data_IF_568209490100
#
_entry.id   IF_568209490100
#
_cell.length_a   1.000
_cell.length_b   1.000
_cell.length_c   1.000
_cell.angle_alpha   90.00
_cell.angle_beta   90.00
_cell.angle_gamma   90.00
#
_symmetry.space_group_name_H-M   'P 1'
#
loop_
_entity.id
_entity.type
_entity.pdbx_description
1 polymer ?
#
# COMPACT_ATOMS: atom_id res chain seq x y z
N UNK A 1 3.19 8.14 -17.09
CA UNK A 1 1.51 7.57 -17.96
C UNK A 1 1.32 6.67 -16.82
N UNK A 2 1.83 6.08 -15.86
CA UNK A 2 1.22 5.62 -14.63
C UNK A 2 0.83 6.46 -13.32
N UNK A 3 1.27 7.07 -13.32
CA UNK A 3 0.73 8.16 -12.43
C UNK A 3 -0.81 9.01 -12.42
N UNK A 4 -0.55 9.36 -13.96
CA UNK A 4 -2.08 9.98 -14.36
C UNK A 4 -3.40 8.97 -14.45
N UNK A 5 -3.04 7.57 -14.14
CA UNK A 5 -4.01 6.32 -14.44
C UNK A 5 -4.25 6.37 -13.06
N UNK A 6 -3.33 6.29 -11.83
CA UNK A 6 -3.81 6.35 -10.25
C UNK A 6 -4.46 7.72 -9.84
N UNK A 7 -4.64 8.73 -10.40
CA UNK A 7 -5.00 10.27 -9.62
C UNK A 7 -6.13 10.31 -10.34
N UNK A 8 -7.09 9.64 -11.47
CA UNK A 8 -8.58 9.32 -11.51
C UNK A 8 -9.13 8.34 -11.10
N UNK A 9 -10.26 8.56 -10.53
CA UNK A 9 -11.29 7.17 -10.70
C UNK A 9 -11.43 6.53 -11.91
N UNK A 10 -10.75 5.32 -11.81
CA UNK A 10 -10.66 4.67 -13.13
C UNK A 10 -11.73 3.91 -13.40
N UNK A 11 -12.80 4.44 -14.33
CA UNK A 11 -13.99 3.96 -14.45
C UNK A 11 -13.79 1.96 -15.05
N UNK A 12 -12.41 1.49 -14.98
CA UNK A 12 -12.05 0.06 -15.10
C UNK A 12 -12.33 -0.22 -13.89
N UNK A 13 -12.36 0.28 -12.57
CA UNK A 13 -12.77 -0.41 -11.17
C UNK A 13 -13.88 -0.43 -10.44
N UNK A 14 -14.41 -1.75 -9.85
CA UNK A 14 -15.04 -1.22 -9.15
C UNK A 14 -14.56 -0.75 -7.45
N UNK A 15 -15.73 0.37 -7.57
CA UNK A 15 -15.55 0.98 -6.04
C UNK A 15 -16.78 0.53 -4.61
N UNK A 16 -15.77 -0.44 -3.92
CA UNK A 16 -16.94 -1.06 -2.97
C UNK A 16 -16.92 -0.44 -1.82
N UNK A 17 -18.11 -0.62 -0.90
CA UNK A 17 -18.20 0.36 0.23
C UNK A 17 -17.20 0.60 1.21
N UNK A 18 -16.81 2.01 1.25
CA UNK A 18 -15.78 2.22 2.28
C UNK A 18 -16.02 1.40 3.66
N UNK A 19 -17.40 1.81 4.15
CA UNK A 19 -17.64 1.39 5.57
C UNK A 19 -17.20 -0.15 6.57
N UNK A 20 -17.17 -1.06 5.15
CA UNK A 20 -16.64 -2.11 5.27
C UNK A 20 -15.01 -2.43 5.18
N UNK A 21 -14.23 -1.16 5.34
CA UNK A 21 -12.75 -0.99 5.09
C UNK A 21 -12.56 -0.23 6.25
N UNK A 22 -13.35 0.08 7.32
CA UNK A 22 -13.37 0.77 8.51
C UNK A 22 -13.06 -0.37 9.80
N UNK A 23 -12.51 -0.20 10.59
CA UNK A 23 -12.15 -0.63 11.98
C UNK A 23 -13.04 -0.19 13.26
N UNK A 24 -13.83 -0.79 13.75
CA UNK A 24 -14.91 -0.54 14.81
C UNK A 24 -14.56 0.11 16.02
N UNK A 25 -14.35 0.90 16.28
CA UNK A 25 -14.22 0.81 17.70
C UNK A 25 -12.50 2.05 17.89
N UNK A 26 -11.88 2.33 17.02
CA UNK A 26 -11.24 3.49 17.13
C UNK A 26 -11.35 4.56 16.76
N UNK A 27 -11.14 5.82 17.69
CA UNK A 27 -11.49 6.73 17.63
C UNK A 27 -11.18 7.81 16.41
N UNK A 28 -10.47 7.44 15.28
CA UNK A 28 -10.49 8.01 14.52
C UNK A 28 -11.12 7.63 12.68
N UNK A 29 -12.60 7.86 13.07
CA UNK A 29 -13.14 7.70 11.98
C UNK A 29 -12.51 8.39 10.88
N UNK A 30 -12.41 7.75 9.71
CA UNK A 30 -11.84 8.33 8.57
C UNK A 30 -10.62 7.50 7.71
N UNK A 31 -10.05 6.15 8.43
CA UNK A 31 -9.21 5.48 7.49
C UNK A 31 -9.76 4.35 7.16
N UNK A 32 -8.98 4.11 5.92
CA UNK A 32 -9.41 2.50 5.01
C UNK A 32 -8.33 1.94 5.71
N UNK A 33 -8.60 0.60 6.07
CA UNK A 33 -7.88 -0.74 6.19
C UNK A 33 -8.46 -1.98 5.11
N UNK A 34 -7.12 -2.45 4.29
CA UNK A 34 -7.92 -3.08 3.77
C UNK A 34 -6.45 -4.28 3.66
N UNK A 35 -7.25 -5.74 3.21
CA UNK A 35 -6.04 -7.33 2.84
C UNK A 35 -5.99 -7.18 1.58
N UNK A 36 -5.20 -7.82 1.05
CA UNK A 36 -4.83 -8.75 -0.51
C UNK A 36 -4.78 -10.69 -0.29
N UNK A 37 -5.42 -11.19 -0.80
CA UNK A 37 -5.10 -12.41 -0.87
C UNK A 37 -3.91 -13.02 -0.51
N UNK A 38 -2.92 -12.35 -1.53
CA UNK A 38 -1.18 -12.47 -1.14
C UNK A 38 -0.84 -12.33 0.38
N UNK A 39 -1.74 -11.52 1.41
CA UNK A 39 -1.31 -11.48 2.80
C UNK A 39 -0.26 -10.29 2.63
N UNK A 40 -0.78 -8.97 1.96
CA UNK A 40 -0.45 -7.79 2.29
C UNK A 40 -1.61 -6.76 2.23
N UNK A 41 -1.15 -5.99 3.89
CA UNK A 41 -2.39 -5.09 4.44
C UNK A 41 -1.76 -4.09 4.48
N UNK A 42 -2.46 -3.14 3.85
CA UNK A 42 -2.69 -1.90 3.42
C UNK A 42 -3.58 -0.36 4.33
N UNK A 43 -2.95 0.52 4.92
CA UNK A 43 -3.91 1.72 5.20
C UNK A 43 -3.74 2.71 4.60
N UNK A 44 -4.86 3.88 4.14
CA UNK A 44 -5.34 4.81 3.91
C UNK A 44 -5.44 5.70 4.65
N UNK A 45 -4.98 6.74 5.04
CA UNK A 45 -4.82 8.02 5.98
C UNK A 45 -4.46 8.91 5.18
N UNK A 46 -3.91 9.91 5.80
CA UNK A 46 -3.16 11.16 5.11
C UNK A 46 -1.78 10.73 4.29
N UNK A 47 -1.82 9.58 4.62
CA UNK A 47 -0.61 8.82 3.83
C UNK A 47 -0.64 7.33 3.23
N UNK A 48 -0.40 6.58 2.19
CA UNK A 48 -0.82 5.21 2.29
C UNK A 48 0.74 4.44 2.93
N UNK A 49 0.42 3.00 3.45
CA UNK A 49 1.29 2.18 3.98
C UNK A 49 0.62 0.93 3.61
N UNK A 50 1.65 0.26 3.09
CA UNK A 50 1.27 -1.20 3.09
C UNK A 50 2.57 -1.99 3.74
N UNK A 51 2.05 -3.57 4.35
CA UNK A 51 3.09 -4.10 4.89
C UNK A 51 2.31 -5.76 4.49
N UNK A 52 3.95 -6.60 4.76
CA UNK A 52 3.39 -7.71 4.44
C UNK A 52 4.13 -8.92 3.63
N UNK A 53 3.25 -9.46 2.50
CA UNK A 53 4.35 -10.12 1.67
C UNK A 53 3.81 -9.19 0.25
N UNK A 54 5.07 -8.37 0.22
CA UNK A 54 5.04 -7.39 -1.15
C UNK A 54 5.93 -7.96 -2.04
N UNK A 55 5.47 -7.84 -3.09
CA UNK A 55 6.14 -9.07 -4.31
C UNK A 55 7.30 -8.13 -4.67
N UNK A 56 7.87 -8.88 -5.63
CA UNK A 56 8.87 -7.62 -6.16
C UNK A 56 9.86 -6.97 -5.59
N UNK A 57 10.13 -6.88 -3.89
CA UNK A 57 11.05 -6.75 -3.32
C UNK A 57 12.33 -8.01 -2.97
N UNK A 58 13.52 -7.87 -3.19
CA UNK A 58 14.74 -8.35 -3.38
C UNK A 58 14.72 -9.36 -1.62
N UNK A 59 15.20 -10.40 -1.73
CA UNK A 59 14.50 -11.21 -0.71
C UNK A 59 16.00 -10.92 0.33
N UNK A 60 17.11 -10.18 -0.22
CA UNK A 60 18.43 -10.10 0.55
C UNK A 60 18.06 -8.74 0.67
N UNK A 61 18.82 -8.41 2.01
CA UNK A 61 18.94 -7.41 2.54
C UNK A 61 19.64 -6.46 2.22
N UNK A 62 18.81 -4.73 1.77
CA UNK A 62 19.65 -3.56 1.04
C UNK A 62 20.48 -3.18 2.47
N UNK A 63 21.78 -3.00 2.44
CA UNK A 63 22.64 -2.70 3.58
C UNK A 63 22.21 -1.43 4.24
N UNK A 64 21.19 -1.08 3.87
CA UNK A 64 20.62 0.56 4.25
C UNK A 64 20.54 1.04 5.62
N UNK A 65 21.35 0.08 6.64
CA UNK A 65 21.09 0.47 8.37
C UNK A 65 19.73 0.61 8.55
N UNK A 66 18.71 0.60 7.97
CA UNK A 66 17.55 0.22 8.46
C UNK A 66 16.55 -1.28 8.03
N UNK A 67 17.20 -2.07 7.44
CA UNK A 67 17.08 -3.37 7.32
C UNK A 67 17.12 -4.32 8.62
N UNK A 68 15.80 -4.67 8.94
CA UNK A 68 16.04 -5.39 9.91
C UNK A 68 15.99 -6.83 9.32
N UNK A 69 16.81 -8.05 9.57
CA UNK A 69 16.25 -8.95 9.15
C UNK A 69 14.71 -9.81 9.82
N UNK A 70 14.00 -9.48 8.70
CA UNK A 70 13.04 -9.92 8.84
C UNK A 70 12.01 -10.27 7.89
N UNK A 71 10.57 -10.95 7.24
CA UNK A 71 9.93 -11.34 6.95
C UNK A 71 9.18 -10.40 6.07
N UNK A 72 8.78 -9.16 7.21
CA UNK A 72 8.07 -8.31 6.91
C UNK A 72 8.66 -7.14 5.80
N UNK A 73 7.94 -6.80 4.84
CA UNK A 73 7.98 -6.01 3.65
C UNK A 73 7.17 -5.08 4.09
N UNK A 74 7.61 -3.65 4.23
CA UNK A 74 6.71 -2.53 4.11
C UNK A 74 7.01 -1.76 3.25
N UNK A 75 5.74 -0.78 2.46
CA UNK A 75 5.60 0.57 1.73
C UNK A 75 5.26 1.13 2.52
N UNK A 76 6.01 2.62 2.72
CA UNK A 76 5.35 3.88 3.32
C UNK A 76 5.99 4.79 3.24
N UNK A 77 5.60 5.78 3.71
CA UNK A 77 5.83 7.67 3.44
C UNK A 77 6.96 7.40 4.16
N UNK A 78 8.80 7.97 3.79
CA UNK A 78 9.12 8.44 4.99
C UNK A 78 8.50 9.99 5.33
N UNK A 79 8.77 9.71 6.68
CA UNK A 79 8.05 11.10 7.49
C UNK A 79 9.60 12.10 7.35
N UNK A 80 10.33 12.09 7.39
CA UNK A 80 11.42 13.16 7.75
C UNK A 80 12.15 13.54 6.52
N UNK A 81 12.25 12.55 5.05
CA UNK A 81 12.52 12.66 3.61
C UNK A 81 12.29 14.13 3.09
N UNK A 82 13.32 14.50 3.00
CA UNK A 82 12.98 16.09 1.66
C UNK A 82 13.16 15.12 -0.20
N UNK A 83 12.93 14.20 -0.11
CA UNK A 83 13.12 13.29 -1.45
C UNK A 83 12.01 13.94 -1.93
N UNK A 84 12.11 13.43 -3.59
CA UNK A 84 10.76 14.13 -4.38
C UNK A 84 10.12 12.84 -4.18
N UNK A 85 10.93 11.69 -4.24
CA UNK A 85 9.84 10.57 -3.77
C UNK A 85 9.82 10.09 -2.71
N UNK A 86 8.84 10.86 -1.66
CA UNK A 86 8.86 10.48 -0.40
C UNK A 86 8.47 8.85 0.67
N UNK A 87 7.86 8.29 -0.75
CA UNK A 87 7.98 6.84 -0.59
C UNK A 87 9.09 5.95 -0.64
N UNK A 88 9.19 4.60 0.35
CA UNK A 88 10.17 3.84 0.56
C UNK A 88 9.68 2.57 0.58
N UNK A 89 10.17 1.36 0.09
CA UNK A 89 9.99 0.04 0.02
C UNK A 89 11.72 -0.50 1.02
N UNK A 90 10.82 -1.32 1.92
CA UNK A 90 12.22 -1.95 2.29
C UNK A 90 11.62 -3.09 3.28
N UNK A 91 12.94 -3.83 3.76
CA UNK A 91 12.46 -5.07 4.80
C UNK A 91 12.48 -4.83 6.05
N UNK A 92 11.42 -4.39 7.13
CA UNK A 92 11.43 -4.62 8.72
C UNK A 92 12.34 -5.93 9.18
N UNK A 93 12.69 -5.71 10.70
CA UNK A 93 13.19 -6.92 10.78
C UNK A 93 11.55 -7.63 11.85
N UNK A 94 11.87 -9.09 11.82
CA UNK A 94 10.54 -9.59 12.61
C UNK A 94 9.52 -10.01 11.68
N UNK A 95 8.53 -10.76 12.36
CA UNK A 95 7.58 -11.34 11.30
C UNK A 95 6.38 -10.49 11.19
N UNK A 96 6.01 -10.44 10.35
CA UNK A 96 4.61 -9.84 9.79
C UNK A 96 3.75 -10.04 10.98
N UNK A 97 2.45 -8.87 11.51
CA UNK A 97 1.28 -9.19 12.28
C UNK A 97 0.57 -9.80 11.55
N UNK A 98 -0.37 -10.90 11.98
CA UNK A 98 -1.50 -11.33 11.33
C UNK A 98 -2.72 -10.59 10.85
N UNK A 99 -2.84 -10.41 9.87
CA UNK A 99 -3.85 -9.16 8.85
C UNK A 99 -4.67 -10.02 9.13
N UNK A 100 -5.59 -9.24 9.44
CA UNK A 100 -7.63 -9.36 9.64
C UNK A 100 -7.96 -8.50 9.02
N UNK A 101 -7.59 -7.50 8.06
CA UNK A 101 -8.57 -6.64 7.46
C UNK A 101 -9.27 -7.40 6.28
N UNK A 102 -10.47 -6.37 6.20
CA UNK A 102 -11.31 -7.10 4.63
C UNK A 102 -10.49 -6.95 3.24
N UNK A 103 -10.60 -8.02 2.68
CA UNK A 103 -9.99 -8.17 1.09
C UNK A 103 -10.45 -7.15 0.25
N UNK A 104 -9.80 -6.64 -0.07
CA UNK A 104 -9.78 -5.85 -1.58
C UNK A 104 -9.28 -6.43 -2.61
N UNK A 105 -10.49 -6.86 -3.83
CA UNK A 105 -10.41 -7.80 -4.92
C UNK A 105 -9.53 -6.99 -5.87
N UNK A 106 -8.88 -8.20 -6.89
CA UNK A 106 -8.67 -7.42 -7.90
C UNK A 106 -9.62 -7.17 -8.86
N UNK A 107 -9.00 -5.93 -9.60
CA UNK A 107 -10.41 -4.87 -10.30
C UNK A 107 -11.48 -4.16 -8.87
N UNK A 108 -10.29 -4.05 -8.05
CA UNK A 108 -11.38 -3.08 -7.34
C UNK A 108 -10.63 -1.77 -6.61
N UNK A 109 -11.01 -1.40 -6.26
CA UNK A 109 -10.27 0.37 -5.86
C UNK A 109 -10.86 1.13 -4.37
N UNK A 110 -10.35 1.71 -3.72
CA UNK A 110 -10.75 2.60 -2.32
C UNK A 110 -9.89 3.82 -2.47
N UNK A 111 -10.75 5.02 -2.06
CA UNK A 111 -10.41 6.00 -2.38
C UNK A 111 -10.69 6.87 -1.02
N UNK A 112 -9.90 7.84 -0.28
CA UNK A 112 -10.22 9.07 0.63
C UNK A 112 -10.02 9.98 0.19
N UNK A 113 -10.94 10.94 -0.09
CA UNK A 113 -10.24 12.19 -1.36
C UNK A 113 -9.48 12.16 -2.46
N UNK A 114 -8.22 12.65 -2.53
CA UNK A 114 -7.53 12.36 -3.39
C UNK A 114 -6.47 11.12 -3.46
N UNK A 115 -6.59 10.24 -2.25
CA UNK A 115 -5.76 9.57 -1.85
C UNK A 115 -6.40 7.98 -2.24
N UNK A 116 -6.03 7.06 -2.95
CA UNK A 116 -6.29 6.17 -3.42
C UNK A 116 -5.76 4.70 -3.52
N UNK A 117 -5.94 3.68 -3.59
CA UNK A 117 -5.35 2.49 -3.80
C UNK A 117 -6.22 1.47 -4.48
N UNK A 118 -5.67 0.33 -5.16
CA UNK A 118 -6.27 -0.57 -6.19
C UNK A 118 -6.07 -1.53 -6.10
N UNK A 119 -5.98 -2.70 -6.24
CA UNK A 119 -5.93 -3.93 -5.93
C UNK A 119 -5.79 -4.77 -8.02
N UNK A 120 -4.87 -4.85 -8.58
CA UNK A 120 -5.26 -5.27 -10.29
C UNK A 120 -5.27 -6.69 -10.24
N UNK A 121 -5.01 -7.34 -11.27
CA UNK A 121 -4.96 -8.67 -11.84
C UNK A 121 -3.21 -8.97 -11.56
N UNK A 122 -2.86 -10.36 -11.17
CA UNK A 122 -1.46 -10.75 -10.66
C UNK A 122 -0.94 -10.26 -9.81
N UNK A 123 -1.54 -10.10 -8.89
CA UNK A 123 -0.96 -9.40 -7.41
C UNK A 123 -0.73 -7.84 -7.40
N UNK A 124 -1.14 -7.30 -8.01
CA UNK A 124 -0.36 -5.72 -8.10
C UNK A 124 -1.45 -5.00 -7.45
N UNK A 125 -0.65 -4.29 -6.59
CA UNK A 125 -1.26 -2.97 -5.79
C UNK A 125 -0.49 -1.79 -5.82
N UNK A 126 -1.41 -0.83 -6.73
CA UNK A 126 -0.98 0.30 -6.82
C UNK A 126 -1.63 1.14 -5.85
N UNK A 127 -1.12 2.25 -5.09
CA UNK A 127 -1.90 3.33 -4.32
C UNK A 127 -0.99 4.83 -4.43
N UNK A 128 -1.64 5.85 -4.52
CA UNK A 128 -1.50 7.20 -4.27
C UNK A 128 -2.06 8.23 -3.19
N UNK A 129 -1.03 8.86 -2.46
CA UNK A 129 -1.82 10.20 -1.40
C UNK A 129 -1.90 11.39 -1.96
N UNK A 130 -2.63 11.77 -1.46
CA UNK A 130 -3.39 13.52 -1.80
C UNK A 130 -2.25 14.28 -2.42
N UNK A 131 -1.41 13.93 -2.49
CA UNK A 131 -0.37 14.79 -3.45
C UNK A 131 0.42 13.99 -4.93
N UNK A 132 -0.29 12.60 -4.86
CA UNK A 132 0.24 12.52 -6.08
C UNK A 132 0.97 11.39 -5.81
N UNK A 133 2.30 11.23 -4.75
CA UNK A 133 3.32 10.20 -4.47
C UNK A 133 2.69 9.03 -4.19
N UNK A 134 3.46 7.84 -4.43
CA UNK A 134 3.24 6.44 -3.90
C UNK A 134 3.95 5.33 -4.77
N UNK A 135 3.07 4.33 -4.83
CA UNK A 135 4.22 2.95 -4.92
C UNK A 135 2.83 2.27 -5.70
N UNK A 136 3.87 1.36 -6.84
CA UNK A 136 3.56 0.02 -7.21
C UNK A 136 4.08 -0.91 -6.73
N UNK A 137 3.14 -2.08 -5.97
CA UNK A 137 3.43 -3.27 -5.84
C UNK A 137 3.13 -4.53 -6.82
N UNK A 138 4.33 -4.57 -7.28
CA UNK A 138 4.08 -6.19 -8.07
C UNK A 138 5.15 -7.21 -8.53
N UNK A 139 5.05 -8.16 -8.82
CA UNK A 139 5.79 -9.29 -9.32
C UNK A 139 7.08 -9.21 -9.60
N UNK A 140 6.84 -8.33 -10.77
CA UNK A 140 7.96 -7.50 -11.66
C UNK A 140 8.43 -6.83 -11.32
N UNK A 141 8.76 -6.28 -10.56
CA UNK A 141 9.81 -5.32 -9.18
C UNK A 141 8.72 -4.19 -8.71
N UNK A 142 8.95 -4.06 -7.73
CA UNK A 142 7.84 -2.92 -7.23
C UNK A 142 8.56 -1.88 -6.90
N UNK A 143 8.19 -0.61 -7.23
CA UNK A 143 8.55 1.06 -6.91
C UNK A 143 8.39 1.85 -6.03
N UNK A 144 8.48 2.49 -5.91
CA UNK A 144 7.83 4.22 -5.67
C UNK A 144 7.75 5.27 -6.23
N UNK A 145 7.12 6.21 -6.04
CA UNK A 145 6.99 7.68 -6.86
C UNK A 145 6.36 8.84 -6.47
#
# INVERSE_FOLDING_TARGET
MIREQLARTDPAFTHPDSSSFTRPGRQWSGFLFFGTETGISCRIVSYVMCEGNIPGLPTTDTDDGYAGRGACALATKLTHSTSPDPYSLFRRGGQCPPFADTVLKPGQSLSIGSASCRVDDGDVVACTDFQGHGFVLQPSGSRAF
#
